data_IF_067925289074
#
_entry.id   IF_067925289074
#
_cell.length_a   1.000
_cell.length_b   1.000
_cell.length_c   1.000
_cell.angle_alpha   90.00
_cell.angle_beta   90.00
_cell.angle_gamma   90.00
#
_symmetry.space_group_name_H-M   'P 1'
#
loop_
_entity.id
_entity.type
_entity.pdbx_description
1 polymer ?
#
# COMPACT_ATOMS: atom_id res chain seq x y z
N UNK A 1 4.56 -5.63 13.11
CA UNK A 1 5.34 -6.76 12.51
C UNK A 1 5.42 -6.72 11.10
N UNK A 2 5.52 -6.14 10.20
CA UNK A 2 6.20 -6.16 9.03
C UNK A 2 7.66 -6.71 8.72
N UNK A 3 7.74 -8.23 8.33
CA UNK A 3 9.21 -8.54 8.48
C UNK A 3 9.26 -8.61 7.07
N UNK A 4 10.17 -7.88 6.57
CA UNK A 4 11.01 -7.59 5.41
C UNK A 4 11.15 -9.04 4.96
N UNK A 5 11.13 -10.37 5.14
CA UNK A 5 11.29 -11.94 4.98
C UNK A 5 10.41 -12.83 5.06
N UNK A 6 9.00 -12.16 5.41
CA UNK A 6 7.93 -13.14 4.99
C UNK A 6 7.86 -13.50 3.83
N UNK A 7 7.92 -14.91 3.99
CA UNK A 7 7.51 -15.16 1.50
C UNK A 7 6.05 -14.29 1.26
N UNK A 8 6.56 -13.83 0.63
CA UNK A 8 5.26 -13.46 -0.22
C UNK A 8 5.24 -14.32 -1.34
N UNK A 9 3.36 -14.38 -0.61
CA UNK A 9 2.75 -15.76 -2.26
C UNK A 9 2.31 -15.01 -3.04
N UNK A 10 3.06 -13.85 -3.70
CA UNK A 10 2.54 -12.86 -4.37
C UNK A 10 3.97 -11.90 -4.88
N UNK A 11 3.98 -11.60 -6.08
CA UNK A 11 4.89 -10.58 -6.76
C UNK A 11 4.07 -9.00 -7.14
N UNK A 12 4.86 -8.46 -6.45
CA UNK A 12 4.14 -7.10 -6.90
C UNK A 12 4.99 -6.54 -8.12
N UNK A 13 4.87 -5.85 -8.91
CA UNK A 13 5.36 -5.11 -10.56
C UNK A 13 5.63 -3.77 -10.21
N UNK A 14 4.67 -3.55 -10.00
CA UNK A 14 4.62 -2.05 -10.08
C UNK A 14 3.76 -1.54 -9.04
N UNK A 15 4.42 0.23 -8.64
CA UNK A 15 3.56 0.62 -7.17
C UNK A 15 3.44 1.82 -7.79
N UNK A 16 2.17 2.61 -7.94
CA UNK A 16 1.89 3.72 -7.92
C UNK A 16 1.46 4.91 -7.35
N UNK A 17 2.01 5.99 -6.58
CA UNK A 17 1.34 6.49 -5.41
C UNK A 17 0.47 7.80 -6.08
N UNK A 18 -0.53 8.43 -5.87
CA UNK A 18 -0.83 9.90 -6.30
C UNK A 18 -1.41 10.98 -5.66
N UNK A 19 -1.20 11.83 -4.65
CA UNK A 19 0.09 12.85 -5.69
C UNK A 19 1.25 12.02 -5.50
N UNK A 20 2.73 11.65 -6.00
CA UNK A 20 4.28 11.97 -5.88
C UNK A 20 4.76 12.04 -7.08
N UNK A 21 5.28 13.52 -7.10
CA UNK A 21 5.89 14.15 -8.51
C UNK A 21 7.29 13.94 -7.82
N UNK A 22 7.72 13.18 -6.48
CA UNK A 22 9.32 12.96 -6.50
C UNK A 22 9.44 11.67 -7.22
N UNK A 23 8.63 10.56 -7.56
CA UNK A 23 8.59 9.79 -8.07
C UNK A 23 9.19 9.93 -9.66
N UNK A 24 9.31 10.92 -10.58
CA UNK A 24 10.30 11.51 -11.57
C UNK A 24 11.65 11.90 -11.62
N UNK A 25 11.74 12.22 -10.38
CA UNK A 25 13.11 12.29 -9.73
C UNK A 25 13.47 11.06 -9.36
N UNK A 26 13.06 9.76 -8.94
CA UNK A 26 13.18 8.48 -8.21
C UNK A 26 13.68 8.91 -6.39
N UNK A 27 13.39 9.91 -5.66
CA UNK A 27 12.88 10.35 -4.60
C UNK A 27 11.39 9.67 -3.63
N UNK A 28 11.50 9.25 -2.45
CA UNK A 28 10.84 8.92 -1.76
C UNK A 28 9.75 10.26 -2.05
N UNK A 29 7.81 9.77 -1.99
CA UNK A 29 6.66 10.51 -2.24
C UNK A 29 6.41 11.24 -0.82
N UNK A 30 6.49 12.38 -1.02
CA UNK A 30 5.96 13.55 0.05
C UNK A 30 4.41 13.69 0.02
N UNK A 31 4.36 12.96 0.81
CA UNK A 31 2.66 12.36 0.92
C UNK A 31 2.49 13.84 2.48
N UNK A 32 1.13 14.59 1.79
CA UNK A 32 0.47 15.43 3.01
C UNK A 32 -0.47 14.98 3.94
N UNK A 33 -0.27 15.64 5.12
CA UNK A 33 -1.49 14.91 5.96
C UNK A 33 -2.56 16.08 5.66
N UNK A 34 -3.61 15.63 5.75
CA UNK A 34 -5.41 16.18 5.53
C UNK A 34 -5.88 16.05 4.20
N UNK A 35 -5.14 14.71 3.67
CA UNK A 35 -5.77 14.45 2.02
C UNK A 35 -5.41 13.08 2.36
N UNK A 36 -6.37 12.87 0.93
CA UNK A 36 -6.90 11.61 0.22
C UNK A 36 -5.26 11.39 -0.34
N UNK A 37 -4.89 10.15 -0.54
CA UNK A 37 -3.69 10.04 -1.78
C UNK A 37 -4.09 8.54 -2.18
N UNK A 38 -4.28 8.20 -3.50
CA UNK A 38 -4.25 6.97 -4.37
C UNK A 38 -3.13 6.05 -4.38
N UNK A 39 -3.31 4.62 -4.28
CA UNK A 39 -2.05 3.79 -4.52
C UNK A 39 -2.51 2.71 -5.37
N UNK A 40 -1.43 2.54 -6.22
CA UNK A 40 -2.49 1.39 -7.33
C UNK A 40 -0.94 0.34 -6.67
N UNK A 41 -1.22 -0.64 -6.89
CA UNK A 41 -0.41 -1.58 -7.01
C UNK A 41 -0.65 -2.82 -8.27
N UNK A 42 0.40 -3.19 -8.96
CA UNK A 42 0.41 -3.92 -9.68
C UNK A 42 0.66 -5.73 -9.29
N UNK A 43 0.32 -6.21 -9.40
CA UNK A 43 0.68 -7.57 -8.56
C UNK A 43 0.46 -9.29 -9.70
N UNK A 44 0.93 -9.57 -9.80
CA UNK A 44 0.89 -11.43 -10.02
C UNK A 44 0.87 -12.40 -8.86
N UNK A 45 -0.25 -12.67 -7.77
CA UNK A 45 0.18 -13.70 -6.85
C UNK A 45 0.27 -15.20 -7.27
N UNK A 46 0.70 -15.81 -6.45
CA UNK A 46 0.48 -17.32 -6.97
C UNK A 46 -0.04 -18.45 -6.20
N UNK A 47 -1.67 -17.93 -5.42
CA UNK A 47 -2.34 -18.02 -5.15
C UNK A 47 -4.00 -17.93 -5.25
N UNK A 48 -4.83 -18.65 -5.31
CA UNK A 48 -6.31 -18.42 -5.61
C UNK A 48 -7.03 -17.94 -4.55
N UNK A 49 -7.88 -17.39 -4.71
CA UNK A 49 -9.02 -16.75 -2.89
C UNK A 49 -10.46 -15.97 -3.58
N UNK A 50 -10.79 -16.87 -3.06
CA UNK A 50 -12.56 -15.81 -3.74
C UNK A 50 -12.86 -14.50 -2.66
N UNK A 51 -11.84 -14.01 -2.04
CA UNK A 51 -11.95 -12.92 -1.10
C UNK A 51 -10.59 -12.65 -0.56
N UNK A 52 -10.45 -10.89 -0.77
CA UNK A 52 -9.24 -10.67 -0.19
C UNK A 52 -9.25 -9.49 1.06
N UNK A 53 -8.39 -9.35 1.66
CA UNK A 53 -8.05 -8.40 2.90
C UNK A 53 -6.73 -7.38 2.64
N UNK A 54 -7.64 -5.62 2.58
CA UNK A 54 -5.98 -4.84 2.31
C UNK A 54 -6.25 -4.15 4.04
N UNK A 55 -5.29 -4.06 4.02
CA UNK A 55 -4.70 -3.27 4.99
C UNK A 55 -3.22 -1.99 4.84
N UNK A 56 -3.14 -0.94 5.56
CA UNK A 56 -2.13 0.08 4.87
C UNK A 56 -1.87 0.05 6.47
N UNK A 57 -0.71 0.49 6.50
CA UNK A 57 0.46 0.82 7.69
C UNK A 57 1.69 2.11 7.60
N UNK A 58 1.37 3.08 8.55
CA UNK A 58 2.45 3.69 8.81
C UNK A 58 3.27 2.66 9.41
N UNK A 59 4.71 2.56 8.85
CA UNK A 59 5.71 1.89 9.47
C UNK A 59 7.42 2.93 10.59
N UNK A 60 7.20 1.87 10.98
CA UNK A 60 7.90 2.93 12.30
C UNK A 60 8.98 1.85 13.11
N UNK A 61 10.05 2.32 13.46
CA UNK A 61 10.76 1.38 14.98
C UNK A 61 9.97 1.05 15.90
N UNK A 62 9.47 2.09 16.43
CA UNK A 62 8.23 1.44 17.44
C UNK A 62 7.04 0.28 17.34
N UNK A 63 6.36 0.66 16.62
CA UNK A 63 4.95 0.25 16.38
C UNK A 63 4.33 0.66 15.20
N UNK A 64 3.88 -0.76 13.87
CA UNK A 64 3.31 0.27 13.10
C UNK A 64 1.52 0.85 13.15
N UNK A 65 1.32 1.97 12.38
CA UNK A 65 0.06 2.86 12.97
C UNK A 65 -0.97 2.03 11.91
N UNK A 66 -2.31 1.86 12.03
CA UNK A 66 -2.73 1.40 10.53
C UNK A 66 -3.19 2.97 10.12
N UNK A 67 -3.60 3.02 9.11
CA UNK A 67 -4.30 3.87 8.34
C UNK A 67 -5.54 3.66 8.51
N UNK A 68 -6.72 4.44 9.18
CA UNK A 68 -7.97 4.75 9.15
C UNK A 68 -8.70 5.11 8.13
N UNK A 69 -10.18 4.64 8.28
CA UNK A 69 -11.19 5.15 7.17
C UNK A 69 -11.01 4.52 6.08
N UNK A 70 -10.30 3.26 5.95
CA UNK A 70 -10.52 2.29 4.39
C UNK A 70 -11.07 0.77 5.18
N UNK A 71 -11.96 0.86 3.72
CA UNK A 71 -12.36 -0.29 3.84
C UNK A 71 -11.12 -1.62 3.71
N UNK A 72 -11.36 -2.89 4.72
CA UNK A 72 -10.13 -3.88 4.53
C UNK A 72 -11.04 -4.96 3.59
N UNK A 73 -12.17 -4.55 3.23
CA UNK A 73 -12.67 -5.89 2.06
C UNK A 73 -11.94 -5.09 1.13
N UNK A 74 -10.96 -5.93 0.30
CA UNK A 74 -10.45 -5.49 -0.97
C UNK A 74 -11.02 -5.81 -2.56
N UNK A 75 -11.59 -6.83 -2.47
CA UNK A 75 -12.43 -7.08 -3.69
C UNK A 75 -12.98 -5.95 -4.43
N UNK A 76 -13.74 -5.27 -3.10
CA UNK A 76 -14.11 -3.67 -3.80
C UNK A 76 -13.22 -2.97 -4.81
N UNK A 77 -12.03 -3.47 -4.66
CA UNK A 77 -10.87 -2.25 -5.20
C UNK A 77 -9.90 -3.12 -5.43
N UNK A 78 -10.43 -4.43 -6.38
CA UNK A 78 -9.35 -5.71 -7.01
C UNK A 78 -10.43 -6.43 -7.68
N UNK A 79 -10.04 -7.15 -8.49
CA UNK A 79 -10.73 -8.24 -9.48
C UNK A 79 -10.99 -9.53 -8.36
N UNK A 80 -11.98 -10.05 -7.95
CA UNK A 80 -12.49 -11.18 -7.47
C UNK A 80 -13.18 -11.82 -7.92
N UNK A 81 -13.11 -13.11 -8.18
CA UNK A 81 -11.88 -13.76 -7.34
C UNK A 81 -10.45 -13.95 -8.27
N UNK A 82 -9.96 -14.13 -7.09
CA UNK A 82 -8.09 -13.92 -7.54
C UNK A 82 -7.61 -15.47 -7.74
N UNK A 83 -7.24 -14.91 -9.04
CA UNK A 83 -6.74 -16.39 -9.79
C UNK A 83 -5.25 -16.75 -9.82
N UNK A 84 -4.91 -17.56 -9.46
CA UNK A 84 -3.18 -18.13 -9.01
C UNK A 84 -2.35 -17.52 -10.62
N UNK A 85 -1.41 -16.79 -11.11
CA UNK A 85 -0.84 -16.52 -11.98
C UNK A 85 -0.92 -15.13 -13.09
N UNK A 86 -2.19 -14.64 -12.30
CA UNK A 86 -3.08 -13.73 -13.53
C UNK A 86 -2.60 -12.37 -12.81
N UNK A 87 -2.08 -11.57 -13.58
CA UNK A 87 -1.73 -10.35 -13.62
C UNK A 87 -3.11 -9.29 -13.03
N UNK A 88 -3.05 -8.81 -11.77
CA UNK A 88 -4.13 -7.73 -11.05
C UNK A 88 -3.51 -6.56 -10.64
N UNK A 89 -4.32 -5.37 -10.59
CA UNK A 89 -4.42 -4.16 -9.92
C UNK A 89 -5.27 -4.17 -8.75
N UNK A 90 -4.46 -3.89 -8.30
CA UNK A 90 -5.69 -3.27 -6.52
C UNK A 90 -5.07 -1.05 -6.13
N UNK A 91 -6.47 -1.04 -6.20
CA UNK A 91 -6.65 0.72 -6.01
C UNK A 91 -6.62 0.50 -4.47
N UNK A 92 -6.25 1.79 -3.88
CA UNK A 92 -6.09 1.82 -2.37
C UNK A 92 -6.20 3.76 -2.72
N UNK A 93 -7.78 3.92 -1.58
CA UNK A 93 -8.02 5.41 -1.05
C UNK A 93 -6.99 5.05 -0.18
N UNK A 94 -6.43 6.16 0.47
CA UNK A 94 -5.24 6.37 1.37
C UNK A 94 -5.79 7.84 2.59
N UNK A 95 -6.72 8.19 3.68
CA UNK A 95 -6.85 9.03 4.42
C UNK A 95 -5.78 9.28 4.85
N UNK A 96 -4.98 10.06 5.06
CA UNK A 96 -3.36 10.47 5.59
C UNK A 96 -3.91 11.98 6.21
N UNK A 97 -4.58 11.38 7.85
CA UNK A 97 -5.17 12.21 8.43
C UNK A 97 -4.29 12.82 9.10
N UNK A 98 -4.40 14.25 10.05
CA UNK A 98 -3.71 15.04 10.76
C UNK A 98 -2.97 14.40 11.64
N UNK A 99 -3.46 13.24 12.76
CA UNK A 99 -3.08 12.61 13.59
C UNK A 99 -1.77 11.81 13.48
N UNK A 100 -1.43 11.38 11.89
CA UNK A 100 -0.14 10.92 11.66
C UNK A 100 0.89 11.52 11.62
N UNK A 101 2.15 10.64 12.35
CA UNK A 101 3.33 11.16 12.32
C UNK A 101 3.53 12.04 11.02
N UNK A 102 4.47 13.52 11.53
CA UNK A 102 5.48 13.77 9.77
C UNK A 102 7.03 13.10 10.34
N UNK A 103 7.54 12.72 9.02
CA UNK A 103 8.73 12.13 9.18
C UNK A 103 9.40 13.55 8.50
N UNK A 104 10.08 14.14 8.94
CA UNK A 104 11.28 15.16 8.43
C UNK A 104 12.77 14.57 7.98
N UNK A 105 13.18 13.32 8.33
CA UNK A 105 13.83 12.65 7.89
C UNK A 105 13.62 11.06 7.36
N UNK A 106 14.01 11.41 5.62
CA UNK A 106 14.08 9.59 5.41
C UNK A 106 15.06 8.77 6.37
N UNK A 107 14.47 7.40 6.83
CA UNK A 107 15.36 6.35 7.09
C UNK A 107 15.93 6.07 6.38
N UNK A 108 17.20 6.79 6.17
CA UNK A 108 18.21 5.58 5.29
C UNK A 108 18.40 4.75 6.09
N UNK A 109 18.14 3.61 5.58
CA UNK A 109 18.62 2.38 6.45
C UNK A 109 19.75 1.91 5.77
#
# INVERSE_FOLDING_TARGET
YFSANAPSNCTVTEVYIDPCKEAAEGKPCKVRRGVTSNMTIHYTPNFSADTMVGRVFWASQLTDIPFLGMSSEACSSTTCPIAAGQSNVYHAQIPILKKYPVVSKLMST
#
